data_IF_197596089389
#
_entry.id   IF_197596089389
#
_cell.length_a   1.000
_cell.length_b   1.000
_cell.length_c   1.000
_cell.angle_alpha   90.00
_cell.angle_beta   90.00
_cell.angle_gamma   90.00
#
_symmetry.space_group_name_H-M   'P 1'
#
loop_
_entity.id
_entity.type
_entity.pdbx_description
1 polymer ?
#
# COMPACT_ATOMS: atom_id res chain seq x y z
N UNK A 1 24.18 19.24 -32.24
CA UNK A 1 23.02 17.92 -31.78
C UNK A 1 21.61 18.69 -31.44
N UNK A 2 20.21 18.35 -31.93
CA UNK A 2 19.19 19.11 -31.36
C UNK A 2 19.20 18.31 -29.82
N UNK A 3 19.16 19.20 -29.16
CA UNK A 3 18.86 18.58 -27.66
C UNK A 3 17.29 17.87 -27.10
N UNK A 4 16.49 17.96 -28.47
CA UNK A 4 15.11 17.68 -27.88
C UNK A 4 15.08 16.59 -28.76
N UNK A 5 14.36 15.59 -28.47
CA UNK A 5 13.90 14.28 -28.85
C UNK A 5 12.11 13.77 -28.88
N UNK A 6 12.30 12.97 -29.65
CA UNK A 6 10.14 12.70 -29.82
C UNK A 6 10.22 11.28 -28.91
N UNK A 7 9.34 11.58 -28.33
CA UNK A 7 8.60 10.09 -27.44
C UNK A 7 7.36 9.82 -27.53
N UNK A 8 6.33 9.03 -28.29
CA UNK A 8 5.23 8.63 -28.64
C UNK A 8 4.13 8.65 -27.78
N UNK A 9 3.12 9.11 -27.58
CA UNK A 9 2.22 8.43 -26.15
C UNK A 9 1.04 9.20 -26.67
N UNK A 10 0.19 8.46 -25.84
CA UNK A 10 -1.58 8.85 -26.33
C UNK A 10 -1.95 10.07 -26.09
N UNK A 11 -2.71 10.48 -27.27
CA UNK A 11 -2.93 11.50 -27.56
C UNK A 11 -3.94 12.19 -25.95
N UNK A 12 -4.45 11.35 -25.41
CA UNK A 12 -5.57 11.72 -24.49
C UNK A 12 -4.26 12.32 -23.45
N UNK A 13 -3.55 11.23 -22.92
CA UNK A 13 -2.29 11.31 -21.89
C UNK A 13 -1.63 12.92 -22.18
N UNK A 14 -1.14 12.76 -23.47
CA UNK A 14 -0.52 14.01 -23.69
C UNK A 14 -1.22 15.35 -23.31
N UNK A 15 -2.59 15.55 -23.90
CA UNK A 15 -3.44 16.59 -23.72
C UNK A 15 -3.53 16.25 -21.96
N UNK A 16 -3.93 15.63 -21.33
CA UNK A 16 -4.08 15.65 -19.91
C UNK A 16 -2.76 16.25 -19.36
N UNK A 17 -1.33 15.64 -20.00
CA UNK A 17 -0.11 16.26 -19.24
C UNK A 17 -0.11 17.55 -19.74
N UNK A 18 -0.06 17.99 -20.53
CA UNK A 18 -0.53 19.77 -21.00
C UNK A 18 -1.28 20.61 -20.45
N UNK A 19 -2.74 20.37 -19.81
CA UNK A 19 -2.91 20.46 -18.68
C UNK A 19 -2.47 21.15 -17.61
N UNK A 20 -1.97 19.78 -16.97
CA UNK A 20 -1.59 20.16 -15.39
C UNK A 20 0.07 20.86 -15.78
N UNK A 21 0.70 20.94 -16.45
CA UNK A 21 1.59 21.74 -17.28
C UNK A 21 1.37 23.13 -16.82
N UNK A 22 -0.03 23.33 -17.33
CA UNK A 22 -0.67 24.71 -17.50
C UNK A 22 -0.59 25.24 -16.36
N UNK A 23 -1.42 24.46 -15.35
CA UNK A 23 -2.11 24.60 -13.99
C UNK A 23 -1.25 24.84 -13.57
N UNK A 24 0.49 23.92 -13.21
CA UNK A 24 1.44 24.13 -12.01
C UNK A 24 2.30 25.53 -12.75
N UNK A 25 2.05 26.25 -13.99
CA UNK A 25 2.84 26.79 -14.74
C UNK A 25 4.23 26.49 -15.11
N UNK A 26 4.56 25.09 -15.26
CA UNK A 26 5.74 24.46 -15.48
C UNK A 26 6.10 23.92 -17.24
N UNK A 27 6.60 24.60 -18.16
CA UNK A 27 6.42 23.96 -19.28
C UNK A 27 6.21 22.49 -19.60
N UNK A 28 5.80 22.24 -20.38
CA UNK A 28 5.28 20.97 -21.04
C UNK A 28 7.02 19.91 -21.57
N UNK A 29 8.14 20.55 -22.03
CA UNK A 29 9.16 20.37 -21.74
C UNK A 29 9.52 19.66 -20.62
N UNK A 30 9.91 20.51 -20.17
CA UNK A 30 10.48 20.37 -18.30
C UNK A 30 9.93 19.32 -17.68
N UNK A 31 8.32 19.54 -17.46
CA UNK A 31 7.76 18.34 -17.09
C UNK A 31 8.06 17.26 -17.41
N UNK A 32 8.01 17.05 -18.59
CA UNK A 32 8.14 15.98 -19.61
C UNK A 32 9.28 15.16 -18.95
N UNK A 33 10.78 16.06 -18.95
CA UNK A 33 11.80 15.75 -18.58
C UNK A 33 12.23 15.27 -17.23
N UNK A 34 11.70 16.07 -16.35
CA UNK A 34 11.55 15.75 -14.89
C UNK A 34 10.65 14.45 -14.57
N UNK A 35 9.59 14.23 -15.37
CA UNK A 35 8.45 13.09 -14.92
C UNK A 35 9.60 11.79 -15.75
N UNK A 36 10.17 11.86 -16.37
CA UNK A 36 11.15 10.43 -16.83
C UNK A 36 12.18 10.27 -16.37
N UNK A 37 12.73 10.97 -15.84
CA UNK A 37 14.00 11.03 -14.77
C UNK A 37 13.73 9.99 -13.65
N UNK A 38 12.41 10.77 -12.99
CA UNK A 38 11.83 10.19 -12.07
C UNK A 38 10.89 8.35 -12.70
N UNK A 39 10.85 7.80 -13.72
CA UNK A 39 10.08 6.94 -14.15
C UNK A 39 11.46 6.09 -14.53
N UNK A 40 12.46 6.94 -14.58
CA UNK A 40 13.55 5.78 -14.88
C UNK A 40 14.46 5.65 -13.74
N UNK A 41 14.49 6.68 -12.61
CA UNK A 41 15.21 6.01 -11.37
C UNK A 41 13.90 5.05 -10.88
N UNK A 42 13.04 4.91 -10.71
CA UNK A 42 11.87 3.96 -10.49
C UNK A 42 11.91 2.67 -10.77
N UNK A 43 11.93 2.40 -12.55
CA UNK A 43 12.31 1.15 -13.26
C UNK A 43 13.84 0.66 -12.96
N UNK A 44 14.35 1.07 -12.61
CA UNK A 44 16.22 0.65 -12.42
C UNK A 44 15.71 0.16 -10.85
N UNK A 45 15.31 0.54 -9.74
CA UNK A 45 14.93 0.11 -8.99
C UNK A 45 13.55 -1.08 -8.74
N UNK A 46 13.63 -1.42 -9.99
CA UNK A 46 12.71 -2.50 -10.29
C UNK A 46 11.14 -2.27 -10.32
N UNK A 47 10.88 -0.87 -10.17
CA UNK A 47 9.27 -0.56 -9.59
C UNK A 47 8.80 -1.08 -11.32
N UNK A 48 7.06 -0.64 -11.39
CA UNK A 48 6.96 -0.78 -12.83
C UNK A 48 5.77 0.73 -12.70
N UNK A 49 5.39 0.88 -13.57
CA UNK A 49 4.51 2.29 -13.74
C UNK A 49 3.12 2.02 -13.00
N UNK A 50 2.67 1.14 -12.57
CA UNK A 50 1.37 0.09 -12.35
C UNK A 50 1.63 0.43 -10.48
N UNK A 51 2.90 0.01 -10.50
CA UNK A 51 3.04 -0.26 -8.88
C UNK A 51 3.55 1.74 -8.56
N UNK A 52 3.88 2.39 -9.33
CA UNK A 52 4.05 4.28 -9.26
C UNK A 52 2.68 4.85 -8.71
N UNK A 53 1.89 4.18 -9.87
CA UNK A 53 0.76 4.49 -9.26
C UNK A 53 -0.21 4.19 -8.31
N UNK A 54 -0.16 3.15 -8.51
CA UNK A 54 -0.54 2.56 -6.23
C UNK A 54 -0.04 3.42 -5.24
N UNK A 55 1.58 3.58 -5.22
CA UNK A 55 2.57 4.08 -4.36
C UNK A 55 1.68 5.59 -4.22
N UNK A 56 1.33 6.06 -5.05
CA UNK A 56 1.17 7.80 -5.16
C UNK A 56 -0.29 7.67 -4.24
N UNK A 57 -1.29 6.85 -5.11
CA UNK A 57 -2.26 7.17 -4.46
C UNK A 57 -2.90 5.92 -3.05
N UNK A 58 -2.06 5.25 -2.51
CA UNK A 58 -1.51 4.65 -0.76
C UNK A 58 -1.17 6.23 -0.41
N UNK A 59 -0.03 6.41 -0.81
CA UNK A 59 0.48 7.78 -0.06
C UNK A 59 -0.62 9.06 0.41
N UNK A 60 -1.29 9.24 -0.59
CA UNK A 60 -2.47 10.25 -0.65
C UNK A 60 -3.90 9.85 0.55
N UNK A 61 -4.18 8.30 0.40
CA UNK A 61 -4.52 7.92 1.38
C UNK A 61 -3.83 8.11 3.34
N UNK A 62 -2.79 7.98 2.76
CA UNK A 62 -2.20 7.97 4.37
C UNK A 62 -1.90 9.34 5.01
N UNK A 63 -1.67 10.39 4.28
CA UNK A 63 -1.86 11.57 4.37
C UNK A 63 -3.25 12.03 5.21
N UNK A 64 -4.12 11.27 4.15
CA UNK A 64 -5.57 11.72 5.06
C UNK A 64 -5.69 11.13 6.74
N UNK A 65 -4.99 10.42 6.84
CA UNK A 65 -5.08 9.26 8.37
C UNK A 65 -3.98 10.01 8.90
N UNK A 66 -3.31 11.29 8.59
CA UNK A 66 -2.10 11.77 9.76
C UNK A 66 -0.73 10.62 10.42
N UNK A 67 -0.77 10.00 9.55
CA UNK A 67 -0.36 8.70 9.87
C UNK A 67 1.49 9.24 9.93
N UNK A 68 2.20 8.55 10.87
CA UNK A 68 3.64 8.88 11.40
C UNK A 68 4.34 7.76 11.07
N UNK A 69 5.16 7.90 10.53
CA UNK A 69 5.76 6.58 10.56
C UNK A 69 7.36 6.67 11.43
N UNK A 70 6.92 5.33 12.24
CA UNK A 70 8.05 5.20 13.57
C UNK A 70 8.13 3.50 13.07
N UNK A 71 9.95 4.02 13.53
CA UNK A 71 11.00 3.04 13.26
C UNK A 71 10.48 1.35 14.42
N UNK A 72 10.24 -0.10 13.76
CA UNK A 72 9.86 -0.88 14.31
C UNK A 72 9.87 -1.12 15.62
N UNK A 73 11.67 -0.96 16.34
CA UNK A 73 11.81 -0.95 17.63
C UNK A 73 11.58 -0.23 18.24
N UNK A 74 11.49 1.21 18.05
CA UNK A 74 11.06 1.90 18.81
C UNK A 74 9.29 1.81 19.35
N UNK A 75 8.55 0.98 18.16
CA UNK A 75 7.75 0.82 18.52
C UNK A 75 7.24 -0.11 19.53
N UNK A 76 8.29 -1.22 19.67
CA UNK A 76 8.19 -2.42 20.28
C UNK A 76 8.76 -2.26 21.55
N UNK A 77 9.71 -1.39 21.57
CA UNK A 77 10.11 -0.87 23.00
C UNK A 77 8.66 0.28 23.88
N UNK A 78 8.10 0.88 23.29
CA UNK A 78 6.89 1.36 23.44
C UNK A 78 5.93 0.50 24.28
N UNK A 79 5.29 -0.60 23.61
CA UNK A 79 4.48 -1.46 24.02
C UNK A 79 5.19 -2.70 24.75
N UNK A 80 6.43 -2.40 25.29
CA UNK A 80 6.44 -3.39 26.41
C UNK A 80 6.09 -2.62 27.34
N UNK A 81 6.40 -1.15 27.44
CA UNK A 81 6.16 -0.82 28.89
C UNK A 81 4.41 -0.84 29.37
N UNK A 82 3.34 -0.53 28.05
CA UNK A 82 2.13 -0.71 27.95
C UNK A 82 1.16 -2.04 27.69
N UNK A 83 0.07 -1.79 28.28
CA UNK A 83 -0.88 -3.23 28.30
C UNK A 83 -1.33 -3.31 26.70
N UNK A 84 -1.15 -4.07 26.08
CA UNK A 84 -0.95 -4.13 24.78
C UNK A 84 -2.62 -4.47 24.05
N UNK A 85 -3.31 -5.13 25.08
CA UNK A 85 -5.01 -5.15 25.01
C UNK A 85 -5.47 -3.51 24.78
N UNK A 86 -5.30 -2.95 25.25
CA UNK A 86 -6.24 -1.50 25.51
C UNK A 86 -5.61 -1.22 23.90
N UNK A 87 -4.70 -1.42 23.57
CA UNK A 87 -4.84 -0.77 21.84
C UNK A 87 -5.07 -1.50 20.84
N UNK A 88 -5.82 -2.63 21.26
CA UNK A 88 -6.10 -3.55 20.54
C UNK A 88 -7.43 -2.87 19.61
N UNK A 89 -8.17 -2.26 20.18
CA UNK A 89 -9.62 -1.69 19.46
C UNK A 89 -9.06 -0.28 18.76
N UNK A 90 -8.26 0.53 19.48
CA UNK A 90 -7.62 1.85 18.39
C UNK A 90 -7.46 1.77 17.30
N UNK A 91 -5.99 -0.08 17.39
CA UNK A 91 -5.73 -0.05 16.16
C UNK A 91 -6.74 -0.83 14.76
N UNK A 92 -7.95 -1.61 15.55
CA UNK A 92 -8.62 -1.63 14.72
C UNK A 92 -9.34 -0.57 13.94
N UNK A 93 -9.63 0.85 14.50
CA UNK A 93 -10.65 1.28 14.03
C UNK A 93 -9.17 2.50 13.14
N UNK A 94 -8.25 2.57 13.70
CA UNK A 94 -6.84 2.90 12.75
C UNK A 94 -7.03 2.21 11.25
N UNK A 95 -6.82 0.78 11.43
CA UNK A 95 -6.46 -0.01 10.05
C UNK A 95 -8.01 0.44 9.26
N UNK A 96 -9.36 0.04 10.07
CA UNK A 96 -10.73 0.51 9.30
C UNK A 96 -10.39 1.97 8.41
N UNK A 97 -10.47 2.98 9.40
CA UNK A 97 -10.41 4.40 8.75
C UNK A 97 -9.85 4.27 7.44
N UNK A 98 -8.03 3.62 7.56
CA UNK A 98 -7.01 3.68 6.50
C UNK A 98 -7.70 2.78 5.01
N UNK A 99 -8.29 0.94 5.85
CA UNK A 99 -9.22 0.72 4.30
C UNK A 99 -10.01 1.22 3.94
N UNK A 100 -10.97 1.99 4.31
CA UNK A 100 -11.93 2.74 3.64
C UNK A 100 -11.25 3.79 2.58
N UNK A 101 -10.38 4.83 3.34
CA UNK A 101 -9.73 5.85 2.48
C UNK A 101 -9.16 5.33 1.35
N UNK A 102 -8.50 3.81 1.47
CA UNK A 102 -7.84 2.89 0.54
C UNK A 102 -8.83 2.70 -0.56
N UNK A 103 -10.17 1.87 -0.23
CA UNK A 103 -10.93 1.33 -0.89
C UNK A 103 -11.22 2.63 -2.62
N UNK A 104 -11.09 4.07 -2.41
CA UNK A 104 -11.68 5.06 -2.87
C UNK A 104 -10.70 4.80 -3.93
N UNK A 105 -9.82 4.77 -4.17
CA UNK A 105 -8.22 4.93 -4.92
C UNK A 105 -8.18 3.67 -5.43
N UNK A 106 -7.66 2.98 -4.51
CA UNK A 106 -6.74 1.16 -4.81
C UNK A 106 -7.62 0.01 -4.44
N UNK A 107 -8.12 -0.67 -5.56
CA UNK A 107 -8.73 -1.92 -5.56
C UNK A 107 -8.33 -2.90 -4.65
N UNK A 108 -9.15 -3.41 -3.86
CA UNK A 108 -8.05 -4.46 -2.87
C UNK A 108 -7.55 -5.63 -3.83
N UNK A 109 -8.10 -6.02 -4.78
CA UNK A 109 -7.81 -7.05 -5.81
C UNK A 109 -6.18 -6.12 -6.41
N UNK A 110 -5.71 -5.30 -6.53
CA UNK A 110 -4.31 -4.71 -6.84
C UNK A 110 -3.35 -4.84 -5.72
N UNK A 111 -3.95 -5.07 -4.81
CA UNK A 111 -3.03 -5.39 -3.37
C UNK A 111 -2.94 -7.14 -3.75
N UNK A 112 -3.48 -7.46 -3.80
CA UNK A 112 -3.80 -9.28 -3.86
C UNK A 112 -2.64 -9.87 -5.59
N UNK A 113 -2.91 -8.89 -6.47
CA UNK A 113 -1.98 -9.40 -7.75
C UNK A 113 -0.43 -8.63 -7.55
N UNK A 114 -0.24 -7.70 -6.53
CA UNK A 114 0.95 -7.76 -6.27
C UNK A 114 0.79 -7.19 -4.52
N UNK A 115 1.10 -8.50 -3.89
CA UNK A 115 0.99 -8.45 -2.42
C UNK A 115 2.62 -7.52 -1.59
N UNK A 116 3.10 -7.29 -2.45
CA UNK A 116 4.42 -6.36 -1.67
C UNK A 116 3.88 -4.85 -1.26
N UNK A 117 2.56 -4.67 -2.13
CA UNK A 117 2.14 -3.30 -2.02
C UNK A 117 1.47 -3.10 -0.31
N UNK A 118 1.05 -4.16 0.52
CA UNK A 118 0.98 -4.48 1.98
C UNK A 118 2.28 -3.69 2.54
N UNK A 119 3.27 -3.10 2.24
CA UNK A 119 4.87 -3.03 2.87
C UNK A 119 4.07 -1.31 3.12
N UNK A 120 3.56 -1.15 2.21
CA UNK A 120 3.46 0.32 2.13
C UNK A 120 2.29 0.86 3.78
N UNK A 121 1.40 0.04 4.05
CA UNK A 121 0.56 0.28 4.96
C UNK A 121 0.94 -0.70 6.18
N UNK A 122 2.11 -1.92 6.09
CA UNK A 122 2.19 -2.59 7.11
C UNK A 122 4.05 -2.73 7.15
N UNK A 123 4.40 -3.08 8.66
CA UNK A 123 6.12 -3.34 8.48
C UNK A 123 6.60 -4.62 8.27
N UNK A 124 6.30 -5.24 7.33
CA UNK A 124 6.15 -6.70 6.94
C UNK A 124 7.18 -6.25 5.70
N UNK A 125 8.65 -7.32 5.71
CA UNK A 125 9.78 -8.39 5.09
C UNK A 125 8.85 -8.99 4.01
N UNK A 126 8.07 -9.81 3.62
CA UNK A 126 7.64 -10.33 2.60
C UNK A 126 6.13 -10.53 2.51
N UNK A 127 5.45 -10.48 1.54
CA UNK A 127 4.04 -11.05 1.33
C UNK A 127 3.85 -11.93 0.08
N UNK A 128 3.46 -13.16 0.25
CA UNK A 128 2.90 -13.48 -0.79
C UNK A 128 1.15 -13.68 -0.85
N UNK A 129 0.47 -14.72 -2.16
CA UNK A 129 -1.10 -14.37 -1.97
C UNK A 129 -1.24 -15.91 -2.79
N UNK A 130 -1.94 -16.54 -2.59
CA UNK A 130 -2.24 -17.84 -3.30
C UNK A 130 -3.89 -17.68 -3.34
N UNK A 131 -4.84 -17.91 -4.75
CA UNK A 131 -5.53 -17.62 -4.97
C UNK A 131 -6.05 -19.22 -5.32
N UNK A 132 -7.05 -19.79 -4.70
CA UNK A 132 -7.84 -21.40 -5.48
C UNK A 132 -8.99 -21.23 -5.15
N UNK A 133 -9.51 -20.60 -6.23
CA UNK A 133 -10.96 -20.78 -6.40
C UNK A 133 -11.98 -19.00 -6.11
N UNK A 134 -12.54 -19.16 -5.36
CA UNK A 134 -13.12 -17.68 -4.16
C UNK A 134 -12.43 -17.74 -3.01
N UNK A 135 -11.07 -18.51 -2.87
CA UNK A 135 -10.42 -18.02 -1.44
C UNK A 135 -9.03 -17.45 -1.46
N UNK A 136 -8.90 -16.54 -1.40
CA UNK A 136 -7.64 -16.09 -1.55
C UNK A 136 -6.96 -15.62 0.23
N UNK A 137 -5.69 -16.69 0.48
CA UNK A 137 -4.35 -16.89 1.07
C UNK A 137 -3.65 -15.97 1.26
N UNK A 138 -3.48 -14.60 1.79
CA UNK A 138 -2.21 -14.01 1.36
C UNK A 138 -1.66 -13.94 3.19
N UNK A 139 0.26 -14.87 3.02
CA UNK A 139 0.81 -14.37 4.09
C UNK A 139 1.35 -13.59 3.83
N UNK A 140 1.63 -12.59 4.86
CA UNK A 140 1.83 -11.92 5.48
C UNK A 140 3.61 -12.18 6.93
N UNK A 141 4.56 -12.03 6.09
CA UNK A 141 5.97 -12.78 7.15
C UNK A 141 6.55 -11.10 7.46
N UNK A 142 6.67 -10.47 9.03
CA UNK A 142 7.20 -9.56 9.72
C UNK A 142 8.39 -9.74 10.05
N UNK A 143 9.66 -8.98 10.65
CA UNK A 143 10.45 -9.36 11.47
C UNK A 143 10.38 -10.16 12.69
N UNK A 144 11.38 -10.88 12.89
CA UNK A 144 11.28 -11.96 14.02
C UNK A 144 11.09 -11.04 15.89
N UNK A 145 11.49 -9.95 15.39
CA UNK A 145 11.42 -8.54 16.46
C UNK A 145 10.71 -8.38 16.90
N UNK A 146 9.57 -8.03 16.21
CA UNK A 146 8.02 -7.60 16.52
C UNK A 146 6.93 -8.92 16.57
N UNK A 147 7.54 -9.91 16.96
CA UNK A 147 6.65 -10.94 17.47
C UNK A 147 5.99 -10.33 18.65
N UNK A 148 5.90 -9.36 19.77
CA UNK A 148 4.98 -9.09 20.88
C UNK A 148 3.90 -7.95 20.15
N UNK A 149 4.58 -7.83 18.72
CA UNK A 149 3.30 -6.69 18.15
C UNK A 149 2.48 -7.49 17.10
N UNK A 150 2.45 -8.30 17.27
CA UNK A 150 1.71 -9.34 15.89
C UNK A 150 -0.25 -9.17 16.25
N UNK A 151 -0.14 -9.11 17.50
CA UNK A 151 -1.85 -9.41 17.76
C UNK A 151 -1.95 -8.07 17.23
N UNK A 152 -1.51 -6.63 17.75
CA UNK A 152 -1.88 -5.14 17.21
C UNK A 152 -1.82 -5.17 16.06
N UNK A 153 -0.81 -6.44 14.84
CA UNK A 153 -0.98 -5.80 13.22
C UNK A 153 -2.21 -6.64 13.12
N UNK A 154 -2.17 -7.63 13.22
CA UNK A 154 -4.02 -8.86 13.64
C UNK A 154 -5.03 -7.92 13.49
N UNK A 155 -5.42 -6.88 15.10
CA UNK A 155 -6.17 -6.38 15.32
C UNK A 155 -6.60 -5.16 13.80
N UNK A 156 -5.26 -4.21 13.73
CA UNK A 156 -5.19 -3.42 12.35
C UNK A 156 -5.33 -3.83 10.96
N UNK A 157 -4.57 -4.88 10.96
CA UNK A 157 -5.21 -5.44 9.47
C UNK A 157 -6.88 -6.25 9.65
N UNK A 158 -7.27 -6.29 10.81
CA UNK A 158 -9.12 -6.81 10.74
C UNK A 158 -9.74 -5.77 10.26
N UNK A 159 -9.39 -4.57 11.21
CA UNK A 159 -10.04 -3.40 10.82
C UNK A 159 -9.69 -2.74 9.27
N UNK A 160 -8.83 -2.61 8.94
CA UNK A 160 -8.23 -2.41 7.02
C UNK A 160 -8.90 -3.24 6.44
N UNK A 161 -9.35 -4.89 6.31
CA UNK A 161 -10.07 -5.39 5.50
C UNK A 161 -11.47 -5.08 5.78
N UNK A 162 -12.10 -4.62 7.17
CA UNK A 162 -13.72 -4.20 6.96
C UNK A 162 -13.48 -2.91 6.52
N UNK A 163 -12.48 -2.64 6.45
CA UNK A 163 -12.88 -0.29 6.01
C UNK A 163 -13.05 -0.74 4.41
N UNK A 164 -11.65 -2.33 3.88
CA UNK A 164 -12.26 -2.11 2.44
C UNK A 164 -13.85 -3.05 2.48
N UNK A 165 -14.45 -3.17 2.85
CA UNK A 165 -15.84 -3.80 2.82
C UNK A 165 -15.75 -5.26 2.62
N UNK A 166 -14.43 -5.95 2.99
CA UNK A 166 -14.23 -7.30 3.29
C UNK A 166 -14.73 -8.46 4.37
N UNK A 167 -16.12 -8.57 3.89
CA UNK A 167 -16.58 -9.26 5.40
C UNK A 167 -16.45 -10.77 5.88
N UNK A 168 -15.79 -10.94 4.89
CA UNK A 168 -15.76 -12.79 5.47
C UNK A 168 -14.35 -13.05 5.39
N UNK A 169 -13.45 -12.95 6.26
CA UNK A 169 -11.81 -12.75 6.46
C UNK A 169 -11.63 -13.43 7.75
N UNK A 170 -10.44 -14.03 7.79
CA UNK A 170 -10.05 -14.84 8.82
C UNK A 170 -8.65 -14.92 8.78
N UNK A 171 -8.22 -14.52 10.20
CA UNK A 171 -6.78 -14.18 10.39
C UNK A 171 -6.06 -14.56 11.33
N UNK A 172 -4.43 -15.85 11.01
CA UNK A 172 -4.41 -16.68 11.81
C UNK A 172 -2.71 -16.21 11.98
N UNK A 173 -2.41 -16.30 13.15
CA UNK A 173 -0.86 -15.76 13.60
C UNK A 173 -0.14 -17.24 13.73
N UNK A 174 1.25 -17.42 12.50
CA UNK A 174 1.57 -18.92 12.86
C UNK A 174 3.72 -18.46 12.42
N UNK A 175 3.83 -18.16 14.14
CA UNK A 175 5.53 -17.73 14.12
C UNK A 175 5.25 -16.23 14.08
N UNK A 176 5.84 -15.82 13.37
CA UNK A 176 5.95 -14.14 12.20
C UNK A 176 4.97 -13.99 11.21
N UNK A 177 4.52 -14.73 10.67
CA UNK A 177 3.74 -14.91 9.71
C UNK A 177 1.90 -14.73 10.12
N UNK A 178 1.29 -13.50 9.32
CA UNK A 178 0.03 -13.43 9.61
C UNK A 178 -0.49 -13.84 8.35
N UNK A 179 -1.09 -15.22 8.96
CA UNK A 179 -1.74 -15.69 7.49
C UNK A 179 -3.47 -14.90 7.26
N UNK A 180 -3.85 -14.25 6.31
CA UNK A 180 -5.25 -13.43 6.21
C UNK A 180 -6.00 -14.39 5.02
N UNK A 181 -6.76 -14.79 4.83
CA UNK A 181 -7.90 -15.70 4.45
C UNK A 181 -8.97 -14.51 4.00
N UNK A 182 -9.21 -14.53 2.94
CA UNK A 182 -10.47 -13.64 2.89
C UNK A 182 -11.22 -14.21 1.95
N UNK A 183 -12.63 -14.97 2.11
CA UNK A 183 -13.49 -15.70 1.57
C UNK A 183 -14.46 -15.10 0.55
N UNK A 184 -14.95 -15.52 -0.37
CA UNK A 184 -15.91 -14.89 -1.19
C UNK A 184 -15.35 -13.84 -2.46
N UNK A 185 -13.36 -14.24 -2.52
CA UNK A 185 -12.95 -13.30 -3.36
C UNK A 185 -13.08 -13.27 -4.72
N UNK A 186 -13.62 -12.21 -5.39
CA UNK A 186 -13.93 -11.69 -6.86
C UNK A 186 -12.95 -11.80 -7.49
N UNK A 187 -12.65 -12.20 -8.33
CA UNK A 187 -11.19 -12.02 -9.43
C UNK A 187 -11.60 -11.30 -10.68
N UNK A 188 -12.81 -9.92 -10.61
CA UNK A 188 -13.21 -9.70 -11.54
C UNK A 188 -12.59 -8.50 -11.90
#
# INVERSE_FOLDING_TARGET
>A
MSSKTTITVDREVALKFSQVSREFGISALRLASDSLEVAIEALRRGYSPKRLQLLVRTASALESQDAFPLPLHIMAAIFEEVDIDKFKVPLYEAGRALGAALSISVQFQELVRDPQMFKLVLPIRNATCNIKGQTCVIDLAFAPAVRPLLELFMSYLRGLLDGYGLANHKLHIKENIIEVTVESYSQA
#
